data_IF_808361075456
#
_entry.id   IF_808361075456
#
_cell.length_a   1.000
_cell.length_b   1.000
_cell.length_c   1.000
_cell.angle_alpha   90.00
_cell.angle_beta   90.00
_cell.angle_gamma   90.00
#
_symmetry.space_group_name_H-M   'P 1'
#
loop_
_entity.id
_entity.type
_entity.pdbx_description
1 polymer ?
#
# COMPACT_ATOMS: atom_id res chain seq x y z
N UNK A 1 -55.19 11.53 -8.77
CA UNK A 1 -54.14 11.28 -8.79
C UNK A 1 -54.35 10.01 -7.75
N UNK A 2 -53.50 8.71 -8.68
CA UNK A 2 -53.96 7.77 -7.60
C UNK A 2 -52.24 7.46 -7.20
N UNK A 3 -52.16 7.73 -6.00
CA UNK A 3 -50.53 7.03 -5.19
C UNK A 3 -50.63 5.70 -5.37
N UNK A 4 -49.24 5.21 -5.73
CA UNK A 4 -48.98 3.69 -6.42
C UNK A 4 -48.16 3.56 -5.67
N UNK A 5 -48.04 3.65 -3.95
CA UNK A 5 -47.05 2.82 -3.03
C UNK A 5 -46.80 1.46 -3.21
N UNK A 6 -46.03 1.16 -3.65
CA UNK A 6 -45.46 -0.59 -4.51
C UNK A 6 -45.14 -1.00 -2.68
N UNK A 7 -46.00 -2.26 -1.94
CA UNK A 7 -45.86 -2.41 -1.15
C UNK A 7 -44.27 -3.30 -1.06
N UNK A 8 -43.42 -2.97 -0.39
CA UNK A 8 -42.31 -3.29 -0.39
C UNK A 8 -42.36 -4.47 0.73
N UNK A 9 -42.26 -6.11 0.22
CA UNK A 9 -42.73 -7.38 1.24
C UNK A 9 -41.47 -7.09 2.55
N UNK A 10 -41.89 -6.68 3.41
CA UNK A 10 -41.16 -7.41 5.06
C UNK A 10 -40.53 -8.50 4.62
N UNK A 11 -41.42 -9.58 4.24
CA UNK A 11 -40.35 -10.85 3.77
C UNK A 11 -39.36 -11.38 3.39
N UNK A 12 -38.93 -10.17 2.20
CA UNK A 12 -38.04 -10.30 1.47
C UNK A 12 -36.88 -10.05 1.92
N UNK A 13 -37.19 -8.68 2.82
CA UNK A 13 -36.46 -7.99 3.91
C UNK A 13 -35.86 -8.79 4.94
N UNK A 14 -36.45 -9.95 5.82
CA UNK A 14 -36.11 -11.23 6.69
C UNK A 14 -35.50 -11.98 5.69
N UNK A 15 -35.85 -12.24 4.38
CA UNK A 15 -35.32 -13.26 3.91
C UNK A 15 -33.92 -12.93 3.52
N UNK A 16 -33.25 -11.43 2.97
CA UNK A 16 -32.24 -11.26 2.77
C UNK A 16 -31.14 -10.99 3.86
N UNK A 17 -31.88 -10.73 5.51
CA UNK A 17 -31.10 -10.63 6.08
C UNK A 17 -31.25 -12.24 6.66
N UNK A 18 -31.55 -12.95 6.44
CA UNK A 18 -31.36 -14.44 6.77
C UNK A 18 -30.04 -14.79 6.09
N UNK A 19 -29.86 -14.41 4.72
CA UNK A 19 -29.13 -15.17 3.91
C UNK A 19 -27.76 -14.58 4.13
N UNK A 20 -27.67 -13.06 4.75
CA UNK A 20 -26.50 -12.22 5.30
C UNK A 20 -26.30 -13.32 6.77
N UNK A 21 -26.71 -13.10 7.37
CA UNK A 21 -26.42 -14.18 8.47
C UNK A 21 -25.98 -15.54 8.14
N UNK A 22 -26.39 -16.32 7.29
CA UNK A 22 -26.05 -17.46 7.19
C UNK A 22 -24.41 -17.62 6.05
N UNK A 23 -24.04 -16.41 5.67
CA UNK A 23 -22.63 -15.87 4.57
C UNK A 23 -21.93 -15.50 5.98
N UNK A 24 -22.45 -14.83 6.68
CA UNK A 24 -21.60 -14.46 8.66
C UNK A 24 -20.88 -15.81 9.12
N UNK A 25 -21.92 -16.68 9.04
CA UNK A 25 -21.55 -17.86 9.90
C UNK A 25 -20.53 -18.76 8.72
N UNK A 26 -20.20 -18.64 7.59
CA UNK A 26 -19.13 -19.50 6.78
C UNK A 26 -17.80 -18.11 6.99
N UNK A 27 -17.58 -17.27 7.79
CA UNK A 27 -16.61 -16.30 8.22
C UNK A 27 -16.13 -17.38 9.25
N UNK A 28 -15.89 -18.56 9.03
CA UNK A 28 -14.76 -19.31 10.24
C UNK A 28 -13.61 -18.15 10.44
N UNK A 29 -13.54 -17.37 11.38
CA UNK A 29 -12.56 -16.70 12.10
C UNK A 29 -11.42 -17.61 11.69
N UNK A 30 -10.86 -17.01 10.23
CA UNK A 30 -9.04 -17.27 10.44
C UNK A 30 -8.48 -17.31 11.37
N UNK A 31 -9.15 -18.62 12.67
CA UNK A 31 -7.74 -19.24 13.55
C UNK A 31 -6.56 -19.21 12.89
N UNK A 32 -5.85 -18.87 11.95
CA UNK A 32 -4.29 -18.40 11.38
C UNK A 32 -3.72 -18.19 12.28
N UNK A 33 -3.59 -18.82 13.79
CA UNK A 33 -2.58 -18.96 14.67
C UNK A 33 -1.67 -18.22 13.91
N UNK A 34 -1.32 -16.93 14.22
CA UNK A 34 -0.25 -16.26 13.75
C UNK A 34 1.11 -16.89 14.39
N UNK A 35 1.72 -18.13 13.20
CA UNK A 35 2.47 -19.06 13.92
C UNK A 35 3.62 -17.53 14.28
N UNK A 36 3.88 -18.02 15.56
CA UNK A 36 4.93 -17.42 16.14
C UNK A 36 6.02 -18.32 15.01
N UNK A 37 6.92 -17.49 14.39
CA UNK A 37 7.96 -18.21 13.48
C UNK A 37 9.08 -17.90 14.43
N UNK A 38 9.14 -18.85 15.35
CA UNK A 38 10.46 -19.09 16.47
C UNK A 38 11.62 -19.88 15.61
N UNK A 39 11.66 -19.59 14.31
CA UNK A 39 12.69 -19.68 13.71
C UNK A 39 13.53 -18.70 13.56
N UNK A 40 14.85 -18.32 13.67
CA UNK A 40 16.05 -18.12 13.63
C UNK A 40 15.79 -17.19 12.79
N UNK A 41 16.48 -15.55 13.29
CA UNK A 41 16.33 -14.55 13.07
C UNK A 41 17.23 -14.08 11.98
N UNK A 42 17.18 -14.11 11.05
CA UNK A 42 18.67 -13.82 10.16
C UNK A 42 18.58 -12.20 10.14
N UNK A 43 20.37 -12.29 10.64
CA UNK A 43 21.00 -10.49 10.64
C UNK A 43 21.89 -10.53 8.99
N UNK A 44 21.48 -9.25 8.79
CA UNK A 44 21.50 -8.36 7.44
C UNK A 44 22.65 -7.22 7.85
N UNK A 45 23.37 -7.58 7.62
CA UNK A 45 24.70 -6.68 7.40
C UNK A 45 25.34 -5.64 6.53
N UNK A 46 24.97 -6.04 5.60
CA UNK A 46 25.14 -5.63 3.98
C UNK A 46 24.15 -5.85 3.01
N UNK A 47 24.18 -5.24 2.02
CA UNK A 47 23.71 -5.14 1.01
C UNK A 47 23.42 -6.43 -0.29
N UNK A 48 24.45 -7.58 -0.45
CA UNK A 48 24.76 -8.61 -0.34
C UNK A 48 23.70 -9.45 0.32
N UNK A 49 23.83 -8.81 1.58
CA UNK A 49 22.96 -10.18 2.47
C UNK A 49 21.24 -9.88 2.15
N UNK A 50 21.23 -8.57 2.28
CA UNK A 50 19.68 -7.98 1.68
C UNK A 50 19.25 -8.45 0.48
N UNK A 51 19.90 -8.37 -0.49
CA UNK A 51 19.80 -9.08 -1.53
C UNK A 51 19.55 -10.76 -1.83
N UNK A 52 20.80 -11.37 -1.31
CA UNK A 52 19.97 -12.97 -0.69
C UNK A 52 18.66 -12.67 0.10
N UNK A 53 19.07 -12.56 0.76
CA UNK A 53 17.75 -12.45 1.80
C UNK A 53 15.91 -12.36 0.58
N UNK A 54 16.30 -11.44 -0.38
CA UNK A 54 15.23 -10.77 -0.87
C UNK A 54 14.53 -12.24 -1.79
N UNK A 55 15.93 -13.07 -2.03
CA UNK A 55 15.18 -14.45 -2.59
C UNK A 55 13.99 -15.65 -1.98
N UNK A 56 14.07 -14.85 -0.74
CA UNK A 56 13.44 -16.29 0.27
C UNK A 56 11.85 -14.91 0.81
N UNK A 57 10.96 -15.56 0.05
CA UNK A 57 9.05 -14.51 0.18
C UNK A 57 8.91 -14.71 1.62
N UNK A 58 9.56 -15.17 2.75
CA UNK A 58 9.41 -15.76 4.20
C UNK A 58 10.49 -15.80 5.26
N UNK A 59 10.03 -15.04 6.19
CA UNK A 59 11.50 -15.50 7.36
C UNK A 59 11.08 -14.30 8.09
N UNK A 60 12.21 -13.98 9.18
CA UNK A 60 12.58 -13.40 10.28
C UNK A 60 13.72 -12.61 9.83
N UNK A 61 14.12 -11.28 9.70
CA UNK A 61 15.01 -11.06 9.56
C UNK A 61 15.26 -9.61 10.34
N UNK A 62 16.54 -9.29 10.62
CA UNK A 62 16.83 -7.99 11.61
C UNK A 62 17.81 -7.11 10.86
N UNK A 63 17.93 -5.88 10.73
CA UNK A 63 18.94 -5.15 10.18
C UNK A 63 19.90 -4.98 11.14
N UNK A 64 21.69 -5.08 11.29
CA UNK A 64 22.77 -5.10 12.16
C UNK A 64 23.77 -4.49 11.74
N UNK A 65 23.26 -3.24 10.71
CA UNK A 65 23.87 -2.29 10.17
C UNK A 65 23.48 -1.39 9.09
N UNK A 66 23.65 0.11 9.40
CA UNK A 66 23.23 1.22 7.78
C UNK A 66 23.37 0.07 6.91
N UNK A 67 22.65 -0.23 5.88
CA UNK A 67 22.71 -0.42 4.46
C UNK A 67 22.49 0.50 3.08
N UNK A 68 23.95 0.27 2.56
CA UNK A 68 23.94 1.65 1.36
C UNK A 68 23.48 0.73 -0.13
N UNK A 69 22.39 0.96 -0.10
CA UNK A 69 22.02 0.21 -1.86
C UNK A 69 22.75 1.09 -3.29
N UNK A 70 23.58 1.51 -2.88
CA UNK A 70 24.22 2.53 -4.03
C UNK A 70 24.74 1.58 -5.14
N UNK A 71 24.08 1.65 -6.58
CA UNK A 71 24.76 0.74 -7.32
C UNK A 71 24.07 -0.98 -7.27
N UNK A 72 23.18 -1.27 -6.85
CA UNK A 72 22.43 -2.30 -6.57
C UNK A 72 21.41 -1.91 -6.77
N UNK A 73 20.89 -3.14 -8.32
CA UNK A 73 20.13 -3.48 -9.65
C UNK A 73 18.64 -3.98 -8.57
N UNK A 74 18.05 -3.26 -7.46
CA UNK A 74 17.32 -3.72 -6.90
C UNK A 74 15.55 -4.40 -7.56
N UNK A 75 15.54 -5.23 -7.35
CA UNK A 75 14.35 -5.94 -7.68
C UNK A 75 12.85 -6.08 -6.70
N UNK A 76 11.99 -5.12 -6.77
CA UNK A 76 10.70 -5.23 -5.39
C UNK A 76 10.86 -6.41 -5.09
N UNK A 77 11.12 -6.54 -3.45
CA UNK A 77 10.98 -8.29 -2.79
C UNK A 77 9.39 -8.47 -2.31
N UNK A 78 8.70 -9.55 -3.05
CA UNK A 78 7.36 -10.56 -2.47
C UNK A 78 7.98 -10.45 -0.60
N UNK A 79 6.80 -10.10 0.04
CA UNK A 79 7.48 -10.56 1.08
C UNK A 79 6.46 -10.93 2.47
N UNK A 80 6.25 -11.61 3.26
CA UNK A 80 5.26 -12.42 4.05
C UNK A 80 6.10 -13.21 5.80
N UNK A 81 6.46 -12.01 6.20
CA UNK A 81 7.40 -12.58 7.50
C UNK A 81 7.38 -10.90 8.35
N UNK A 82 8.53 -11.24 9.24
CA UNK A 82 8.84 -10.04 9.73
C UNK A 82 10.37 -9.34 9.50
N UNK A 83 10.27 -8.15 9.46
CA UNK A 83 11.32 -7.32 8.96
C UNK A 83 11.80 -6.60 10.31
N UNK A 84 12.57 -6.52 11.07
CA UNK A 84 13.01 -5.72 11.75
C UNK A 84 14.03 -4.56 11.49
N UNK A 85 13.85 -3.65 10.88
CA UNK A 85 15.13 -2.48 10.90
C UNK A 85 15.71 -2.23 12.39
N UNK A 86 15.43 -2.29 12.87
CA UNK A 86 16.19 -2.45 14.63
C UNK A 86 16.76 -0.96 14.49
N UNK A 87 16.05 -0.17 14.34
CA UNK A 87 16.42 1.54 13.95
C UNK A 87 17.61 1.84 12.94
N UNK A 88 18.28 0.72 12.10
CA UNK A 88 18.89 1.24 11.10
C UNK A 88 18.10 2.04 9.54
N UNK A 89 19.21 2.14 8.71
CA UNK A 89 18.84 2.82 7.51
C UNK A 89 19.35 1.97 6.89
N UNK A 90 18.01 1.69 5.40
CA UNK A 90 17.96 1.30 4.22
C UNK A 90 18.83 2.62 3.59
N UNK A 91 19.96 2.97 2.81
CA UNK A 91 20.30 4.19 2.04
C UNK A 91 20.42 4.45 0.68
N UNK A 92 19.71 5.08 0.12
CA UNK A 92 20.12 4.85 -1.41
C UNK A 92 19.90 3.97 -2.08
N UNK A 93 18.63 3.50 -2.12
CA UNK A 93 17.70 2.53 -2.40
C UNK A 93 17.18 3.16 -3.80
N UNK A 94 17.56 3.04 -5.28
CA UNK A 94 17.26 2.83 -6.25
C UNK A 94 15.91 1.68 -6.89
N UNK A 95 14.92 1.72 -7.55
CA UNK A 95 14.11 1.22 -8.48
C UNK A 95 13.88 1.69 -9.13
N UNK A 96 13.88 0.98 -10.31
CA UNK A 96 13.22 1.07 -12.21
C UNK A 96 12.45 0.43 -12.34
N UNK A 97 12.65 -0.98 -11.42
CA UNK A 97 11.50 -2.59 -12.07
C UNK A 97 10.60 -2.39 -11.20
N UNK A 98 9.16 -2.99 -11.31
CA UNK A 98 8.23 -3.25 -11.24
C UNK A 98 8.11 -5.31 -10.68
N UNK A 99 7.14 -5.21 -9.86
CA UNK A 99 6.98 -6.75 -9.44
C UNK A 99 5.83 -7.09 -9.50
N UNK A 100 5.25 -8.53 -10.24
CA UNK A 100 3.46 -8.85 -10.50
C UNK A 100 4.08 -9.23 -8.95
N UNK A 101 2.39 -8.68 -8.39
CA UNK A 101 2.22 -9.11 -7.47
C UNK A 101 0.94 -9.95 -7.14
N UNK A 102 0.61 -10.84 -6.34
CA UNK A 102 -0.38 -11.79 -5.99
C UNK A 102 -2.04 -10.75 -5.82
N UNK A 103 -1.45 -9.79 -5.30
CA UNK A 103 -2.69 -9.05 -5.29
C UNK A 103 -3.67 -8.85 -6.30
N UNK A 104 -4.48 -8.63 -6.85
CA UNK A 104 -5.44 -8.30 -7.58
C UNK A 104 -5.79 -6.96 -7.43
N UNK A 105 -6.28 -5.75 -8.28
CA UNK A 105 -7.47 -4.70 -8.38
C UNK A 105 -8.03 -4.98 -9.14
N UNK A 106 -9.36 -4.06 -9.40
CA UNK A 106 -10.13 -4.46 -10.02
C UNK A 106 -11.18 -2.65 -10.21
N UNK A 107 -11.59 -2.94 -11.55
CA UNK A 107 -12.03 -1.50 -12.16
C UNK A 107 -13.63 -1.10 -12.01
N UNK A 108 -14.31 -0.13 -11.82
CA UNK A 108 -15.72 -0.10 -11.98
C UNK A 108 -16.23 -0.93 -12.30
N UNK A 109 -15.64 -1.37 -13.05
CA UNK A 109 -16.71 -2.81 -13.84
C UNK A 109 -16.21 -4.13 -13.19
N UNK A 110 -15.36 -4.32 -12.33
CA UNK A 110 -15.48 -5.52 -11.91
C UNK A 110 -14.10 -6.52 -12.84
N UNK A 111 -13.98 -5.80 -13.26
CA UNK A 111 -12.36 -5.91 -14.40
C UNK A 111 -11.62 -6.33 -13.19
N UNK A 112 -10.72 -7.89 -13.72
CA UNK A 112 -9.67 -8.07 -12.61
C UNK A 112 -8.51 -7.82 -13.29
N UNK A 113 -7.54 -6.92 -12.41
CA UNK A 113 -6.46 -6.82 -13.39
C UNK A 113 -4.95 -7.45 -12.63
N UNK A 114 -3.73 -7.70 -13.15
CA UNK A 114 -2.74 -7.93 -12.64
C UNK A 114 -2.09 -6.59 -11.96
N UNK A 115 -2.09 -6.52 -10.41
CA UNK A 115 -1.07 -5.45 -9.83
C UNK A 115 0.24 -5.24 -9.77
N UNK A 116 1.22 -4.37 -9.80
CA UNK A 116 2.34 -4.41 -10.06
C UNK A 116 3.02 -3.44 -8.93
N UNK A 117 4.13 -3.74 -8.28
CA UNK A 117 4.10 -3.07 -6.89
C UNK A 117 6.02 -2.61 -7.00
N UNK A 118 5.85 -1.33 -6.52
CA UNK A 118 7.28 -0.84 -7.17
C UNK A 118 7.99 -0.29 -5.69
N UNK A 119 9.03 -0.31 -4.84
CA UNK A 119 9.48 -0.30 -3.75
C UNK A 119 10.71 -1.03 -3.18
N UNK A 120 11.27 -1.01 -2.11
CA UNK A 120 11.87 -1.98 -1.29
C UNK A 120 10.91 -2.82 -1.12
N UNK A 121 9.72 -2.88 -0.71
CA UNK A 121 8.80 -4.25 -1.32
C UNK A 121 8.11 -4.55 -2.32
N UNK A 122 7.66 -5.41 -3.07
CA UNK A 122 6.94 -5.24 -3.78
C UNK A 122 5.53 -5.02 -3.58
N UNK A 123 5.24 -6.56 -2.70
CA UNK A 123 4.28 -6.46 -2.25
C UNK A 123 4.57 -7.21 -0.56
N UNK A 124 3.67 -6.55 0.69
CA UNK A 124 3.96 -7.09 1.87
C UNK A 124 2.51 -7.54 1.90
N UNK A 125 2.69 -8.82 2.38
CA UNK A 125 1.35 -9.60 2.77
C UNK A 125 1.36 -10.59 4.01
N UNK A 126 0.18 -10.22 4.86
CA UNK A 126 0.31 -10.67 6.74
C UNK A 126 2.22 -10.15 6.69
N UNK A 127 2.61 -9.41 6.78
CA UNK A 127 4.12 -9.31 7.18
C UNK A 127 3.86 -7.84 8.33
N UNK A 128 5.03 -8.06 9.31
CA UNK A 128 5.03 -6.82 10.29
C UNK A 128 6.64 -6.30 9.97
N UNK A 129 6.34 -4.89 9.09
CA UNK A 129 7.87 -4.37 9.10
C UNK A 129 8.09 -3.42 10.27
N UNK A 130 9.16 -3.33 11.38
CA UNK A 130 9.27 -2.37 12.12
C UNK A 130 10.40 -1.61 12.47
N UNK A 131 10.39 -0.54 12.75
CA UNK A 131 11.87 0.35 13.13
C UNK A 131 12.85 0.28 12.01
N UNK A 132 12.77 0.03 11.03
CA UNK A 132 13.15 0.44 9.72
C UNK A 132 12.93 2.16 9.06
N UNK A 133 14.47 2.50 8.90
CA UNK A 133 14.37 4.01 8.35
C UNK A 133 14.86 3.72 6.74
N UNK A 134 14.33 4.54 5.57
CA UNK A 134 14.72 4.80 3.97
C UNK A 134 14.91 5.80 4.14
N UNK A 135 16.00 6.27 3.51
CA UNK A 135 16.56 7.47 3.36
C UNK A 135 17.46 7.54 1.78
N UNK A 136 16.40 8.59 1.18
CA UNK A 136 17.16 9.18 -0.41
C UNK A 136 16.69 7.75 -1.11
N UNK A 137 15.44 7.05 -1.15
CA UNK A 137 14.80 6.28 -1.83
C UNK A 137 14.47 7.09 -3.22
N UNK A 138 14.82 6.65 -4.41
CA UNK A 138 14.58 6.99 -5.34
C UNK A 138 14.13 5.78 -6.44
N UNK A 139 12.55 6.01 -6.50
CA UNK A 139 11.61 5.02 -6.98
C UNK A 139 11.05 5.42 -8.83
N UNK A 140 11.37 4.98 -9.54
CA UNK A 140 11.24 5.86 -10.71
C UNK A 140 11.06 4.52 -11.70
N UNK A 141 9.80 4.70 -11.91
CA UNK A 141 9.15 3.99 -12.83
C UNK A 141 7.98 4.17 -13.91
N UNK A 142 8.57 3.67 -15.33
CA UNK A 142 7.66 3.91 -16.12
C UNK A 142 6.52 2.46 -16.76
N UNK A 143 5.81 2.57 -16.98
CA UNK A 143 4.52 1.26 -17.13
C UNK A 143 3.55 1.65 -18.13
N UNK A 144 3.14 0.76 -18.08
CA UNK A 144 1.87 0.55 -18.92
C UNK A 144 0.30 -0.06 -18.07
N UNK A 145 0.95 -1.09 -16.71
CA UNK A 145 0.39 -2.20 -16.04
C UNK A 145 -0.43 -1.17 -14.41
N UNK A 146 -1.07 -2.00 -14.46
CA UNK A 146 -1.64 -0.92 -12.71
C UNK A 146 -0.66 -0.97 -11.99
N UNK A 147 0.05 -0.23 -11.36
CA UNK A 147 1.15 0.14 -10.47
C UNK A 147 0.93 0.77 -9.88
N UNK A 148 1.36 0.13 -8.26
CA UNK A 148 1.74 0.88 -7.40
C UNK A 148 3.29 1.27 -6.69
N UNK A 149 3.50 2.70 -6.74
CA UNK A 149 4.73 2.81 -6.17
C UNK A 149 5.28 3.34 -4.63
N UNK A 150 6.36 3.03 -4.00
CA UNK A 150 6.28 4.00 -2.71
C UNK A 150 7.64 3.39 -1.98
N UNK A 151 8.49 4.32 -1.53
CA UNK A 151 9.60 3.69 -1.00
C UNK A 151 9.54 2.48 0.00
N UNK A 152 8.62 2.10 0.67
CA UNK A 152 8.58 1.18 1.49
C UNK A 152 8.49 0.29 0.60
N UNK A 153 6.77 0.10 0.21
CA UNK A 153 6.21 -0.84 -0.91
C UNK A 153 5.06 -0.75 -1.88
N UNK A 154 5.14 -1.66 -2.50
CA UNK A 154 4.17 -1.24 -3.65
C UNK A 154 2.72 -1.14 -3.02
N UNK A 155 2.64 -2.60 -2.34
CA UNK A 155 1.50 -2.88 -2.22
C UNK A 155 0.91 -3.61 -0.66
N UNK A 156 -0.02 -3.25 -0.20
CA UNK A 156 0.09 -3.93 1.10
C UNK A 156 -0.73 -4.53 1.23
N UNK A 157 -1.20 -6.15 1.94
CA UNK A 157 -1.99 -6.96 2.12
C UNK A 157 -2.31 -7.21 3.84
N UNK A 158 -3.09 -6.54 4.35
CA UNK A 158 -3.10 -7.02 5.69
C UNK A 158 -1.76 -6.95 6.47
N UNK A 159 -0.87 -5.90 6.49
CA UNK A 159 0.65 -5.82 7.12
C UNK A 159 0.25 -4.55 7.97
N UNK A 160 1.32 -4.72 8.94
CA UNK A 160 1.62 -3.91 9.56
C UNK A 160 3.26 -2.92 9.62
N UNK A 161 3.38 -1.70 9.50
CA UNK A 161 4.36 -0.94 9.29
C UNK A 161 4.34 0.15 10.69
N UNK A 162 5.43 -0.25 11.38
CA UNK A 162 5.64 0.54 12.77
C UNK A 162 6.93 1.61 12.91
N UNK A 163 6.90 2.01 13.54
CA UNK A 163 7.93 2.87 14.03
C UNK A 163 9.31 3.22 12.86
N UNK A 164 8.95 3.20 11.80
CA UNK A 164 9.19 3.45 10.51
C UNK A 164 9.49 4.83 9.99
N UNK A 165 10.63 5.51 9.82
CA UNK A 165 11.29 6.64 8.88
C UNK A 165 11.56 6.65 7.81
N UNK A 166 10.70 7.11 7.01
CA UNK A 166 10.97 7.87 5.35
C UNK A 166 11.28 9.10 4.99
N UNK A 167 13.00 8.89 4.33
CA UNK A 167 13.04 10.46 4.47
C UNK A 167 13.97 10.88 3.13
N UNK A 168 14.24 12.28 2.55
CA UNK A 168 14.49 12.64 1.09
C UNK A 168 14.32 11.79 0.23
N UNK A 169 12.54 11.17 0.21
CA UNK A 169 12.79 10.06 -0.69
C UNK A 169 12.19 10.63 -2.14
N UNK A 170 12.39 9.87 -2.97
CA UNK A 170 11.49 10.55 -4.26
C UNK A 170 10.72 9.39 -5.51
N UNK A 171 9.53 9.29 -5.53
CA UNK A 171 8.46 8.65 -5.97
C UNK A 171 8.26 9.16 -7.65
N UNK A 172 8.70 8.60 -8.70
CA UNK A 172 7.67 8.71 -9.97
C UNK A 172 7.41 7.87 -10.57
N UNK A 173 6.32 7.81 -10.48
CA UNK A 173 5.00 6.72 -11.88
C UNK A 173 4.70 7.84 -12.94
N UNK A 174 5.26 6.92 -13.71
CA UNK A 174 4.83 7.87 -15.43
C UNK A 174 3.97 6.21 -15.80
N UNK A 175 2.67 6.29 -15.94
CA UNK A 175 2.07 5.21 -16.40
C UNK A 175 0.27 5.66 -17.32
N UNK A 176 0.27 4.79 -18.07
CA UNK A 176 -1.21 4.68 -18.94
C UNK A 176 -2.30 3.77 -18.43
N UNK A 177 -2.29 2.77 -17.36
CA UNK A 177 -2.94 2.01 -16.59
C UNK A 177 -3.98 2.89 -16.71
N UNK A 178 -5.16 1.97 -16.67
CA UNK A 178 -6.93 2.13 -15.79
C UNK A 178 -6.50 2.85 -14.36
N UNK A 179 -5.29 2.37 -13.26
CA UNK A 179 -5.40 2.27 -11.93
C UNK A 179 -4.01 1.92 -11.66
N UNK A 180 -3.45 3.56 -10.98
CA UNK A 180 -2.16 3.07 -10.67
C UNK A 180 -2.33 4.30 -9.49
N UNK A 181 -0.77 4.36 -8.98
CA UNK A 181 -0.52 5.43 -7.95
C UNK A 181 0.93 5.55 -7.34
N UNK A 182 0.81 6.55 -6.52
CA UNK A 182 1.97 7.20 -5.26
C UNK A 182 1.56 7.02 -4.06
N UNK A 183 2.40 6.37 -3.12
CA UNK A 183 2.40 6.76 -1.74
C UNK A 183 3.74 6.95 -1.12
N UNK A 184 3.41 7.59 0.23
CA UNK A 184 4.56 7.99 0.68
C UNK A 184 5.49 7.25 1.59
N UNK A 185 4.54 5.55 2.12
CA UNK A 185 4.91 4.74 2.72
C UNK A 185 4.47 4.13 1.43
N UNK A 186 2.97 3.46 1.13
CA UNK A 186 2.90 2.36 0.62
C UNK A 186 1.86 2.84 -0.56
N UNK A 187 1.78 2.30 -1.77
CA UNK A 187 0.99 2.47 -2.81
C UNK A 187 -0.27 2.21 -2.33
N UNK A 188 -0.74 0.62 -2.39
CA UNK A 188 -2.16 0.57 -2.70
C UNK A 188 -1.95 -0.79 -1.20
N UNK A 189 -3.14 -0.44 -1.08
CA UNK A 189 -3.35 -2.31 0.27
C UNK A 189 -4.55 -2.02 1.36
N UNK A 190 -3.86 -2.76 2.49
CA UNK A 190 -4.65 -2.80 3.39
C UNK A 190 -3.83 -2.91 4.85
N UNK A 191 -4.01 -2.50 6.19
CA UNK A 191 -3.23 -2.61 7.18
C UNK A 191 -3.43 -1.71 8.42
N UNK A 192 -2.33 -2.03 8.91
CA UNK A 192 -2.00 -0.70 10.03
C UNK A 192 -0.90 0.20 9.66
N UNK A 193 -0.53 1.57 9.93
CA UNK A 193 0.36 2.13 10.16
C UNK A 193 0.43 3.01 11.49
N UNK A 194 1.68 2.46 12.28
CA UNK A 194 1.47 3.22 13.34
C UNK A 194 2.96 4.01 13.67
N UNK A 195 3.50 5.00 14.34
CA UNK A 195 4.26 6.17 14.99
C UNK A 195 5.09 5.99 13.53
N UNK A 196 5.07 6.22 11.93
CA UNK A 196 5.72 6.17 10.50
C UNK A 196 5.64 7.77 10.08
N UNK A 197 6.96 8.08 10.18
CA UNK A 197 7.38 9.53 9.63
C UNK A 197 7.50 9.74 8.11
N UNK A 198 7.38 10.72 6.93
CA UNK A 198 8.13 10.77 6.10
C UNK A 198 8.38 11.99 5.49
N UNK A 199 9.45 12.40 4.77
CA UNK A 199 9.65 13.23 3.86
C UNK A 199 10.13 12.95 2.68
N UNK A 200 8.83 13.34 1.74
CA UNK A 200 8.55 12.40 0.88
C UNK A 200 7.87 13.27 -0.94
N UNK A 201 8.54 13.31 -2.00
CA UNK A 201 8.39 13.68 -2.98
C UNK A 201 7.50 12.86 -3.72
N UNK A 202 6.10 13.17 -4.43
CA UNK A 202 5.61 12.13 -4.99
C UNK A 202 5.39 12.81 -6.60
N UNK A 203 5.32 12.47 -7.73
CA UNK A 203 5.47 12.77 -8.98
C UNK A 203 4.33 11.55 -9.65
N UNK A 204 3.21 11.42 -9.86
CA UNK A 204 2.66 11.30 -11.17
C UNK A 204 2.28 12.07 -12.23
N UNK A 205 2.15 11.21 -13.24
CA UNK A 205 2.91 11.44 -15.19
C UNK A 205 2.04 10.76 -15.82
N UNK A 206 0.88 10.82 -16.02
CA UNK A 206 0.19 10.43 -17.44
C UNK A 206 0.27 10.38 -18.90
N UNK A 207 0.36 9.41 -19.28
CA UNK A 207 1.07 10.03 -20.82
C UNK A 207 -0.26 9.21 -21.54
N UNK A 208 -1.06 8.79 -21.12
CA UNK A 208 -2.52 8.64 -21.90
C UNK A 208 -3.63 9.86 -21.64
N UNK A 209 -3.35 10.95 -22.32
CA UNK A 209 -4.56 12.08 -22.04
C UNK A 209 -5.95 11.73 -22.82
N UNK A 210 -6.28 10.46 -23.39
CA UNK A 210 -7.94 10.36 -24.05
C UNK A 210 -8.16 9.14 -22.97
N UNK A 211 -7.59 8.49 -21.59
CA UNK A 211 -8.54 7.52 -21.16
C UNK A 211 -8.49 8.10 -19.93
N UNK A 212 -9.89 7.83 -19.37
CA UNK A 212 -10.20 8.32 -18.08
C UNK A 212 -9.90 6.95 -16.52
N UNK A 213 -8.34 7.16 -16.63
CA UNK A 213 -7.79 6.72 -15.67
C UNK A 213 -7.98 6.98 -14.32
N UNK A 214 -7.63 6.24 -13.04
CA UNK A 214 -7.87 6.46 -11.83
C UNK A 214 -6.60 6.55 -11.56
N UNK A 215 -5.88 7.92 -11.19
CA UNK A 215 -4.82 7.83 -10.94
C UNK A 215 -4.62 8.37 -9.33
N UNK A 216 -3.82 8.04 -8.39
CA UNK A 216 -3.73 8.38 -6.77
C UNK A 216 -2.31 8.72 -5.79
N UNK A 217 -2.32 9.61 -5.58
CA UNK A 217 -1.42 9.98 -4.53
C UNK A 217 -1.79 10.67 -3.04
N UNK A 218 -0.97 9.74 -2.29
CA UNK A 218 -1.24 10.21 -0.96
C UNK A 218 0.06 10.39 -0.41
N UNK A 219 0.21 10.87 0.70
CA UNK A 219 1.34 11.11 1.76
C UNK A 219 1.80 10.02 2.47
N UNK A 220 0.89 9.15 2.62
CA UNK A 220 0.99 7.96 3.58
C UNK A 220 0.79 6.54 2.51
N UNK A 221 -0.39 6.59 1.75
CA UNK A 221 -1.10 5.86 1.15
C UNK A 221 -1.17 6.35 0.08
N UNK A 222 -1.13 5.70 -1.26
CA UNK A 222 -2.01 6.17 -2.47
C UNK A 222 -3.70 5.77 -2.41
N UNK A 223 -4.01 4.86 -2.23
CA UNK A 223 -5.36 4.08 -2.13
C UNK A 223 -5.04 2.84 -1.21
N UNK A 224 -6.94 2.66 -0.38
CA UNK A 224 -6.74 1.48 0.31
C UNK A 224 -7.43 1.92 1.84
N UNK A 225 -7.35 0.37 2.67
CA UNK A 225 -8.36 0.41 3.61
C UNK A 225 -6.95 0.14 4.75
N UNK A 226 -7.03 1.13 5.85
CA UNK A 226 -6.04 1.35 5.88
C UNK A 226 -6.21 2.01 7.83
N UNK A 227 -5.36 1.69 9.14
CA UNK A 227 -5.51 2.34 10.06
C UNK A 227 -4.53 3.31 9.84
N UNK A 228 -4.37 4.37 10.56
CA UNK A 228 -3.18 5.12 10.36
C UNK A 228 -3.37 5.81 11.91
N UNK A 229 -2.32 6.16 12.50
CA UNK A 229 -2.28 6.36 13.74
C UNK A 229 -0.56 7.14 14.01
N UNK A 230 -0.48 8.19 14.70
CA UNK A 230 1.02 8.43 15.09
C UNK A 230 1.49 9.06 14.33
N UNK A 231 1.31 8.81 12.98
CA UNK A 231 2.28 9.52 11.84
C UNK A 231 2.31 11.10 11.55
N UNK A 232 3.43 11.41 10.59
CA UNK A 232 4.23 12.23 10.77
C UNK A 232 4.23 12.85 9.34
N UNK A 233 3.49 13.06 8.35
CA UNK A 233 3.72 13.03 7.04
C UNK A 233 3.96 14.21 6.43
N UNK A 234 5.30 14.84 5.76
CA UNK A 234 5.50 15.79 4.96
C UNK A 234 5.32 15.04 3.20
N UNK A 235 4.81 15.67 2.52
CA UNK A 235 4.60 15.39 1.03
C UNK A 235 4.63 16.52 0.11
N UNK A 236 5.55 16.69 -0.73
CA UNK A 236 5.78 17.56 -1.75
C UNK A 236 4.70 16.99 -3.27
N UNK A 237 3.83 16.76 -3.81
CA UNK A 237 3.45 16.37 -4.54
C UNK A 237 3.30 16.90 -5.87
N UNK A 238 3.62 16.19 -6.97
CA UNK A 238 3.01 16.69 -8.24
C UNK A 238 2.39 15.77 -9.00
N UNK A 239 1.10 15.93 -9.97
CA UNK A 239 0.41 15.33 -10.63
C UNK A 239 -0.12 15.87 -11.96
N UNK A 240 -0.06 14.85 -13.29
CA UNK A 240 -0.38 15.88 -14.52
C UNK A 240 -1.42 16.69 -14.50
N UNK A 241 -2.65 15.96 -14.10
CA UNK A 241 -3.80 16.20 -13.78
C UNK A 241 -4.53 15.27 -15.42
N UNK A 242 -4.61 14.61 -15.33
CA UNK A 242 -5.47 13.60 -16.36
C UNK A 242 -6.33 12.71 -15.88
N UNK A 243 -7.66 12.61 -16.60
CA UNK A 243 -8.20 11.69 -15.99
C UNK A 243 -9.04 11.94 -14.39
N UNK A 244 -9.37 11.24 -13.61
CA UNK A 244 -9.67 10.64 -12.27
C UNK A 244 -8.60 11.13 -11.67
N UNK A 245 -8.69 12.07 -10.72
CA UNK A 245 -7.13 12.42 -10.08
C UNK A 245 -8.00 12.09 -8.63
N UNK A 246 -6.86 11.39 -7.80
CA UNK A 246 -7.22 11.20 -6.02
C UNK A 246 -6.27 11.24 -5.35
N UNK A 247 -6.22 12.82 -4.99
CA UNK A 247 -5.14 13.35 -4.62
C UNK A 247 -5.22 13.54 -2.60
N UNK A 248 -4.57 12.98 -1.32
CA UNK A 248 -4.62 13.39 -0.83
C UNK A 248 -3.14 14.11 0.75
N UNK A 249 -3.59 14.17 1.37
CA UNK A 249 -2.09 14.71 2.04
C UNK A 249 -1.90 13.66 3.03
N UNK A 250 -2.88 13.09 3.76
CA UNK A 250 -2.49 11.52 3.97
C UNK A 250 -2.94 10.03 3.30
N UNK A 251 -3.80 10.24 2.90
CA UNK A 251 -4.41 9.14 1.84
C UNK A 251 -4.97 9.53 0.48
N UNK A 252 -4.65 9.17 -0.72
CA UNK A 252 -5.50 9.69 -2.14
C UNK A 252 -6.55 9.05 -2.31
N UNK A 253 -7.03 7.99 -1.98
CA UNK A 253 -8.20 7.54 -1.34
C UNK A 253 -8.04 6.62 -1.03
N UNK A 254 -9.45 7.06 0.23
CA UNK A 254 -10.00 5.98 1.39
C UNK A 254 -10.98 5.17 0.47
N UNK A 255 -10.55 3.84 0.12
CA UNK A 255 -11.63 3.09 -0.19
C UNK A 255 -12.47 2.41 0.28
N UNK A 256 -13.75 2.03 1.00
CA UNK A 256 -15.03 1.61 1.04
C UNK A 256 -15.29 0.44 0.16
N UNK A 257 -15.59 -0.74 0.83
CA UNK A 257 -15.42 -1.62 -0.60
C UNK A 257 -17.12 -1.13 -0.87
N UNK A 258 -17.36 -0.49 -2.33
CA UNK A 258 -19.19 0.04 -1.90
C UNK A 258 -20.01 -0.59 -2.37
N UNK A 259 -19.55 -2.53 -2.41
CA UNK A 259 -21.05 -3.26 -2.48
C UNK A 259 -21.18 -3.98 -0.81
N UNK A 260 -20.66 -3.89 0.29
CA UNK A 260 -21.47 -4.63 1.45
C UNK A 260 -21.34 -3.63 2.40
N UNK A 261 -22.56 -2.66 2.51
CA UNK A 261 -22.74 -1.33 3.46
C UNK A 261 -22.89 -2.00 5.02
N UNK A 262 -22.68 -3.50 4.96
CA UNK A 262 -22.88 -3.66 6.05
C UNK A 262 -21.23 -4.17 6.85
N UNK A 263 -20.59 -3.85 6.15
CA UNK A 263 -18.75 -3.35 6.60
C UNK A 263 -18.42 -2.14 7.10
N UNK A 264 -18.69 -2.10 7.69
CA UNK A 264 -18.24 -0.56 8.26
C UNK A 264 -16.90 -0.94 8.59
N UNK A 265 -15.80 -1.19 7.85
CA UNK A 265 -14.30 -0.97 7.95
C UNK A 265 -14.25 0.20 8.02
N UNK A 266 -14.43 0.75 9.13
CA UNK A 266 -13.94 2.55 9.37
C UNK A 266 -12.57 1.96 10.00
N UNK A 267 -11.83 2.42 9.36
CA UNK A 267 -10.09 2.45 9.35
C UNK A 267 -9.76 3.84 10.57
N UNK A 268 -9.14 3.78 11.75
CA UNK A 268 -8.72 4.60 12.50
C UNK A 268 -7.52 5.30 11.39
N UNK A 269 -8.09 6.54 12.05
CA UNK A 269 -7.09 7.43 11.40
C UNK A 269 -7.02 8.75 12.68
N UNK A 270 -6.20 8.22 13.50
CA UNK A 270 -5.83 9.05 14.92
C UNK A 270 -4.66 9.67 15.37
N UNK A 271 -4.42 10.98 15.61
CA UNK A 271 -3.40 11.70 16.00
C UNK A 271 -2.13 11.79 14.75
N UNK A 272 -2.48 11.86 13.85
CA UNK A 272 -1.37 12.34 12.67
C UNK A 272 -1.58 13.66 12.48
N UNK A 273 -0.03 14.33 11.93
CA UNK A 273 0.01 15.16 11.24
C UNK A 273 0.29 15.20 9.78
N UNK A 274 -0.23 16.25 9.16
CA UNK A 274 0.23 16.23 7.75
C UNK A 274 0.66 17.29 7.18
N UNK A 275 2.02 18.03 6.68
CA UNK A 275 2.46 18.86 6.24
C UNK A 275 2.63 19.12 4.31
N UNK A 276 3.03 19.95 3.96
CA UNK A 276 3.29 19.70 2.52
C UNK A 276 2.45 20.47 1.81
N UNK A 277 2.27 20.56 0.33
CA UNK A 277 1.28 21.14 -0.97
C UNK A 277 1.46 19.39 -2.10
N UNK A 278 0.11 20.03 -2.59
CA UNK A 278 0.10 18.52 -3.97
C UNK A 278 -0.16 20.10 -4.96
N UNK A 279 0.48 19.62 -6.01
CA UNK A 279 0.55 20.88 -7.39
C UNK A 279 -0.41 19.54 -8.30
N UNK A 280 -1.31 20.35 -9.14
CA UNK A 280 -2.22 19.79 -10.20
C UNK A 280 -1.20 20.58 -11.38
#
# INVERSE_FOLDING_TARGET
>A
MKNNYKNFNFLNYIAAMILVILCIVQIVPDTSVKAENTGDVTEIHTAAELVKASENQTGSYRLMADIDMTGIDWTPWDFSGKFDGNGYTILNLSVTKTNRCTMKTYDGNRKEYDTYGAGLFGILSNADVSGLNIKGARIEVATNNHCFAAPMAGLCNNSNISDCIISNSYVSLTDSAKMWGTGGIAGFGSGNLDNVSTDVTLVCIDTDKQVKDEQFMGGAYAAGFINIRNCKINIDGYDSDHGYVHDGGLVGMYMVYPYDLSLTYAGEVLNNEVYGQITL
#
